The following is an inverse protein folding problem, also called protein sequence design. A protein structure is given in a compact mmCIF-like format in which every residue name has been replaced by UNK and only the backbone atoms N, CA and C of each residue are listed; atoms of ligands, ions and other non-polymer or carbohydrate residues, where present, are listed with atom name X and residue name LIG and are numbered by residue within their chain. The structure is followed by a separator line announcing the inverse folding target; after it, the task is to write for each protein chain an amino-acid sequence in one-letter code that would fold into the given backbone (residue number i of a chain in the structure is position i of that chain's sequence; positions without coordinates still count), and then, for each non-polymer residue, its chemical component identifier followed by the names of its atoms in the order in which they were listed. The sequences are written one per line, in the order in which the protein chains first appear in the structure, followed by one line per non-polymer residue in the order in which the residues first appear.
data_IF_827925234766
#
_entry.id   IF_827925234766
#
_cell.length_a   1.000
_cell.length_b   1.000
_cell.length_c   1.000
_cell.angle_alpha   90.00
_cell.angle_beta   90.00
_cell.angle_gamma   90.00
#
_symmetry.space_group_name_H-M   'P 1'
#
loop_
_entity.id
_entity.type
_entity.pdbx_description
1 polymer ?
#
# COMPACT_ATOMS: atom_id res chain seq x y z
N UNK A 1 -12.74 0.60 -2.65
CA UNK A 1 -12.09 0.48 -0.97
C UNK A 1 -13.33 1.00 0.23
N UNK A 2 -13.68 0.96 1.94
CA UNK A 2 -14.35 1.25 2.23
C UNK A 2 -13.84 3.01 2.82
N UNK A 3 -14.34 4.23 2.81
CA UNK A 3 -13.83 5.35 2.99
C UNK A 3 -13.28 5.02 4.55
N UNK A 4 -13.98 4.31 5.83
CA UNK A 4 -13.26 4.43 6.54
C UNK A 4 -12.03 3.80 6.82
N UNK A 5 -11.96 2.92 5.90
CA UNK A 5 -10.22 2.50 5.46
C UNK A 5 -9.34 3.16 5.52
N UNK A 6 -9.34 4.36 4.57
CA UNK A 6 -8.50 4.92 3.83
C UNK A 6 -8.05 6.19 4.78
N UNK A 7 -7.01 6.31 5.01
CA UNK A 7 -6.28 7.83 5.67
C UNK A 7 -5.31 8.63 5.05
N UNK A 8 -5.48 9.78 5.33
CA UNK A 8 -4.41 10.48 4.77
C UNK A 8 -2.96 10.14 4.88
N UNK A 9 -2.04 10.32 3.57
CA UNK A 9 -0.67 9.83 3.57
C UNK A 9 -0.49 8.32 3.03
N UNK A 10 -1.68 7.29 2.95
CA UNK A 10 -1.46 6.08 1.93
C UNK A 10 -1.54 6.15 0.93
N UNK A 11 -0.58 5.28 0.33
CA UNK A 11 -0.78 4.88 -1.01
C UNK A 11 -1.60 3.65 -1.33
N UNK A 12 -1.98 4.55 -2.19
CA UNK A 12 -3.50 3.78 -3.12
C UNK A 12 -3.15 3.67 -4.73
N UNK A 13 -3.81 2.66 -5.19
CA UNK A 13 -4.75 3.15 -6.93
C UNK A 13 -5.78 3.51 -7.30
N UNK A 14 -5.83 4.44 -7.83
CA UNK A 14 -7.32 5.22 -8.54
C UNK A 14 -7.03 4.84 -9.79
N UNK A 15 -8.41 4.24 -10.49
CA UNK A 15 -8.93 3.22 -11.21
C UNK A 15 -9.20 4.22 -12.50
N UNK A 16 -9.31 4.27 -13.60
CA UNK A 16 -9.77 5.35 -14.57
C UNK A 16 -10.99 5.75 -14.15
N UNK A 17 -11.11 7.05 -13.87
CA UNK A 17 -13.01 7.89 -13.36
C UNK A 17 -12.60 9.20 -13.61
N UNK A 18 -13.71 9.56 -13.39
CA UNK A 18 -13.70 11.06 -13.24
C UNK A 18 -13.51 12.08 -12.24
N UNK A 19 -12.63 12.77 -11.87
CA UNK A 19 -12.12 13.60 -10.81
C UNK A 19 -13.12 14.79 -11.08
N UNK A 20 -12.74 15.02 -9.64
CA UNK A 20 -13.77 16.65 -9.41
C UNK A 20 -12.84 17.34 -9.26
N UNK A 21 -12.42 18.46 -9.94
CA UNK A 21 -11.24 19.56 -10.08
C UNK A 21 -11.84 21.04 -9.50
N UNK A 22 -11.74 21.80 -8.48
CA UNK A 22 -12.67 23.03 -8.51
C UNK A 22 -11.79 23.76 -8.84
N UNK A 23 -10.56 24.11 -9.34
CA UNK A 23 -9.82 25.26 -9.80
C UNK A 23 -9.49 24.99 -10.90
N UNK A 24 -10.03 23.91 -11.78
CA UNK A 24 -10.05 24.21 -13.19
C UNK A 24 -10.72 25.19 -14.46
N UNK A 25 -11.48 25.40 -14.95
CA UNK A 25 -11.88 25.63 -16.15
C UNK A 25 -13.10 24.64 -16.23
N UNK A 26 -12.60 23.56 -16.47
CA UNK A 26 -13.40 21.86 -16.70
C UNK A 26 -13.28 21.66 -15.32
N UNK A 27 -14.54 21.82 -14.41
CA UNK A 27 -14.71 21.63 -13.03
C UNK A 27 -14.37 19.86 -12.85
N UNK A 28 -14.53 19.06 -14.37
CA UNK A 28 -14.29 17.72 -14.28
C UNK A 28 -13.17 17.27 -15.22
N UNK A 29 -12.23 16.33 -14.42
CA UNK A 29 -10.91 15.86 -15.35
C UNK A 29 -11.17 14.31 -15.41
N UNK A 30 -10.78 13.60 -16.86
CA UNK A 30 -10.13 12.47 -16.58
C UNK A 30 -9.30 11.94 -15.61
N UNK A 31 -9.20 10.81 -14.81
CA UNK A 31 -7.88 10.61 -14.03
C UNK A 31 -7.89 8.74 -14.77
N UNK A 32 -6.26 9.14 -15.15
CA UNK A 32 -5.80 7.60 -15.82
C UNK A 32 -6.01 6.08 -14.65
N UNK A 33 -5.50 5.16 -15.41
CA UNK A 33 -5.23 4.45 -13.77
C UNK A 33 -3.60 4.82 -13.08
N UNK A 34 -2.98 5.61 -11.66
CA UNK A 34 -2.31 5.71 -10.93
C UNK A 34 -2.29 5.60 -9.89
N UNK A 35 -1.36 5.16 -9.53
CA UNK A 35 -0.32 5.33 -8.13
C UNK A 35 -0.39 6.64 -7.52
N UNK A 36 -1.54 6.98 -6.45
CA UNK A 36 -1.10 8.35 -5.93
C UNK A 36 -1.52 7.81 -4.07
N UNK A 37 -1.18 9.13 -3.94
CA UNK A 37 -0.78 9.52 -2.33
C UNK A 37 -2.11 10.25 -1.71
N UNK A 38 -2.88 9.70 -0.29
CA UNK A 38 -4.16 10.17 -0.05
C UNK A 38 -3.92 11.71 0.77
N UNK A 39 -3.75 12.56 -0.11
CA UNK A 39 -3.72 13.75 0.07
C UNK A 39 -4.72 14.33 1.65
N UNK A 40 -5.86 14.42 1.68
CA UNK A 40 -7.29 14.64 2.76
C UNK A 40 -8.26 13.67 2.07
N UNK A 41 -9.44 13.81 3.03
CA UNK A 41 -10.40 13.15 2.96
C UNK A 41 -11.45 14.35 3.29
N UNK A 42 -12.47 14.48 2.75
CA UNK A 42 -13.75 16.11 2.58
C UNK A 42 -14.85 14.75 2.96
N UNK A 43 -15.32 14.51 4.69
CA UNK A 43 -16.27 13.38 5.28
C UNK A 43 -17.60 14.55 4.51
N UNK A 44 -17.79 16.03 4.33
CA UNK A 44 -18.96 16.58 4.12
C UNK A 44 -19.16 15.55 2.73
N UNK A 45 -18.24 15.66 1.73
CA UNK A 45 -19.05 15.31 0.24
C UNK A 45 -18.83 14.19 0.03
N UNK A 46 -18.01 13.30 0.66
CA UNK A 46 -17.86 11.71 0.81
C UNK A 46 -16.39 11.71 -0.34
N UNK A 47 -15.67 12.88 -0.32
CA UNK A 47 -14.80 12.84 -1.97
C UNK A 47 -12.87 12.56 -1.05
N UNK A 48 -12.15 12.20 -1.38
CA UNK A 48 -10.97 11.71 -1.04
C UNK A 48 -9.92 12.93 -2.28
N UNK A 49 -9.09 13.56 -1.76
CA UNK A 49 -7.93 14.58 -2.39
C UNK A 49 -7.28 13.22 -2.55
N UNK A 50 -6.60 13.31 -3.77
CA UNK A 50 -5.33 12.55 -4.38
C UNK A 50 -4.06 13.75 -4.86
N UNK A 51 -3.14 12.79 -4.94
CA UNK A 51 -1.88 13.44 -5.36
C UNK A 51 -1.58 13.65 -6.47
N UNK A 52 -2.19 14.62 -7.14
CA UNK A 52 -2.24 14.89 -8.63
C UNK A 52 -1.36 16.14 -9.00
N UNK A 53 -1.70 16.70 -10.28
CA UNK A 53 -1.80 18.42 -10.29
C UNK A 53 -2.39 18.55 -11.78
N UNK A 54 -4.06 18.90 -11.68
CA UNK A 54 -4.31 20.07 -10.83
C UNK A 54 -4.85 19.20 -10.03
N UNK A 55 -5.10 19.53 -8.62
CA UNK A 55 -6.00 19.48 -7.48
C UNK A 55 -7.24 18.77 -8.24
N UNK A 56 -7.19 17.14 -7.46
CA UNK A 56 -8.66 16.27 -8.06
C UNK A 56 -8.80 15.90 -6.95
N UNK A 57 -10.64 15.50 -6.78
CA UNK A 57 -11.34 14.92 -5.62
C UNK A 57 -12.18 13.64 -6.37
N UNK A 58 -11.51 12.22 -5.55
CA UNK A 58 -12.18 11.38 -6.33
C UNK A 58 -13.11 10.71 -5.30
N UNK A 59 -14.41 9.63 -5.66
CA UNK A 59 -15.51 9.04 -4.96
C UNK A 59 -14.07 7.98 -4.39
N UNK A 60 -14.92 7.57 -3.32
CA UNK A 60 -14.12 6.15 -2.47
C UNK A 60 -13.84 4.70 -3.39
N UNK A 61 -15.01 4.57 -3.86
CA UNK A 61 -14.99 3.63 -4.78
C UNK A 61 -14.25 3.07 -6.18
N UNK A 62 -13.81 4.45 -6.32
CA UNK A 62 -12.33 4.37 -7.60
C UNK A 62 -11.29 4.06 -6.71
N UNK A 63 -11.14 4.28 -5.81
CA UNK A 63 -10.19 4.02 -4.68
C UNK A 63 -9.85 2.43 -4.77
N UNK A 64 -8.80 1.55 -4.69
CA UNK A 64 -8.18 0.68 -4.44
C UNK A 64 -6.90 0.43 -3.93
N UNK A 65 -6.35 -0.44 -2.89
CA UNK A 65 -5.67 -0.71 -2.04
C UNK A 65 -4.44 -1.82 -2.83
N UNK A 66 -3.57 -1.00 -3.27
CA UNK A 66 -2.42 -1.73 -4.08
C UNK A 66 -1.83 -3.17 -3.10
N UNK A 67 -2.36 -4.29 -3.71
CA UNK A 67 -1.75 -6.18 -3.79
C UNK A 67 -0.55 -5.77 -3.75
N UNK A 68 0.08 -6.72 -2.36
CA UNK A 68 1.57 -6.98 -2.34
C UNK A 68 1.75 -7.92 -3.05
N UNK A 69 2.84 -8.05 -3.79
CA UNK A 69 3.58 -8.79 -4.42
C UNK A 69 4.80 -8.91 -4.38
N UNK A 70 6.06 -9.77 -4.81
CA UNK A 70 7.32 -9.58 -4.76
C UNK A 70 7.27 -8.31 -5.25
N UNK A 71 6.98 -7.91 -6.77
CA UNK A 71 7.79 -7.12 -7.29
C UNK A 71 7.61 -5.51 -6.32
N UNK A 72 6.11 -5.59 -6.03
CA UNK A 72 5.95 -4.03 -5.10
C UNK A 72 6.71 -4.33 -3.96
N UNK A 73 6.68 -4.85 -3.28
CA UNK A 73 7.90 -5.47 -1.91
C UNK A 73 9.30 -4.92 -2.27
N UNK A 74 10.19 -5.20 -3.74
CA UNK A 74 11.25 -5.13 -4.45
C UNK A 74 11.22 -4.14 -4.39
N UNK A 75 10.31 -2.77 -5.04
CA UNK A 75 9.86 -1.18 -5.24
C UNK A 75 10.04 -0.77 -4.11
N UNK A 76 9.64 -0.94 -3.58
CA UNK A 76 9.81 -0.20 -1.74
C UNK A 76 10.92 -1.03 -1.21
N UNK A 77 11.54 -1.19 -1.65
CA UNK A 77 13.03 -1.41 -1.38
C UNK A 77 13.00 -2.34 -0.12
N UNK A 78 11.94 -3.48 0.04
CA UNK A 78 12.47 -4.74 0.45
C UNK A 78 13.08 -5.55 -0.25
N UNK A 79 14.82 -6.36 0.64
CA UNK A 79 15.30 -7.51 -0.08
C UNK A 79 15.16 -8.74 0.37
N UNK A 80 15.22 -9.56 -0.60
CA UNK A 80 15.04 -11.14 -0.46
C UNK A 80 15.84 -11.56 0.85
N UNK A 81 15.43 -12.14 1.99
CA UNK A 81 16.45 -12.96 3.08
C UNK A 81 15.85 -14.53 2.66
N UNK A 82 17.27 -15.00 3.06
CA UNK A 82 16.88 -16.62 3.64
C UNK A 82 15.67 -16.85 4.75
N UNK A 83 14.86 -18.30 4.80
CA UNK A 83 13.83 -18.25 5.57
C UNK A 83 14.41 -17.96 6.99
N UNK A 84 15.56 -18.60 7.32
CA UNK A 84 16.60 -18.99 8.12
C UNK A 84 16.68 -17.60 9.33
N UNK A 85 17.09 -16.67 8.52
CA UNK A 85 16.95 -15.28 8.75
C UNK A 85 15.50 -14.32 9.26
N UNK A 86 14.29 -14.68 9.27
CA UNK A 86 13.09 -14.41 9.81
C UNK A 86 13.42 -14.75 11.21
N UNK A 87 12.44 -13.43 11.69
CA UNK A 87 11.81 -13.18 13.39
C UNK A 87 10.83 -13.98 13.91
N UNK A 88 11.08 -15.23 13.54
CA UNK A 88 10.00 -16.35 14.10
C UNK A 88 10.36 -17.66 14.43
N UNK A 89 9.68 -18.24 15.02
CA UNK A 89 10.01 -19.61 15.84
C UNK A 89 10.74 -20.35 14.20
N UNK A 90 11.08 -21.25 14.73
CA UNK A 90 11.73 -22.31 14.07
C UNK A 90 10.43 -23.35 12.99
N UNK A 91 9.95 -23.69 14.30
CA UNK A 91 9.14 -24.52 14.49
C UNK A 91 8.19 -24.05 12.83
N UNK A 92 7.67 -22.66 12.25
CA UNK A 92 7.14 -22.22 10.99
C UNK A 92 7.70 -22.06 10.33
N UNK A 93 9.31 -21.96 9.96
CA UNK A 93 9.81 -22.20 8.96
C UNK A 93 9.56 -22.97 7.47
N UNK A 94 8.88 -24.22 7.77
CA UNK A 94 8.22 -25.42 6.35
C UNK A 94 6.95 -24.70 6.23
N UNK A 95 6.31 -23.61 6.21
CA UNK A 95 5.29 -23.07 5.57
C UNK A 95 6.00 -21.43 4.85
N UNK A 96 7.17 -21.08 5.21
CA UNK A 96 7.38 -19.92 4.11
C UNK A 96 8.11 -20.71 3.00
N UNK A 97 7.54 -20.06 1.80
CA UNK A 97 8.19 -19.61 0.43
C UNK A 97 9.15 -18.69 0.44
N UNK A 98 9.23 -17.18 1.09
CA UNK A 98 10.15 -16.23 0.75
C UNK A 98 9.81 -15.61 2.10
N UNK A 99 11.31 -14.76 2.05
CA UNK A 99 11.43 -13.80 2.97
C UNK A 99 11.87 -12.74 2.40
N UNK A 100 11.66 -11.22 3.29
CA UNK A 100 11.48 -10.10 2.47
C UNK A 100 12.48 -9.04 4.06
N UNK A 101 13.00 -8.17 3.88
CA UNK A 101 13.54 -7.36 4.91
C UNK A 101 13.57 -6.06 4.22
N UNK A 102 13.41 -5.41 5.39
CA UNK A 102 13.58 -3.63 5.14
C UNK A 102 14.16 -3.15 6.38
N UNK A 103 15.05 -2.79 6.68
CA UNK A 103 15.73 -2.16 8.67
C UNK A 103 15.09 -3.60 9.18
N UNK A 104 14.64 -3.15 10.19
CA UNK A 104 14.40 -4.04 11.26
C UNK A 104 13.11 -4.51 10.82
N UNK A 105 12.02 -4.05 9.98
CA UNK A 105 10.82 -4.98 9.24
C UNK A 105 11.06 -6.03 8.49
N UNK A 106 10.10 -7.26 8.98
CA UNK A 106 10.54 -8.50 7.95
C UNK A 106 8.95 -8.65 7.23
N UNK A 107 8.67 -9.27 6.34
CA UNK A 107 8.07 -9.73 5.90
C UNK A 107 8.11 -11.29 4.97
N UNK A 108 6.97 -11.76 5.16
CA UNK A 108 7.48 -13.87 4.36
C UNK A 108 5.93 -13.89 3.27
N UNK A 109 6.07 -14.32 2.72
CA UNK A 109 5.38 -15.41 1.53
C UNK A 109 5.20 -16.53 1.76
N UNK A 110 3.93 -17.32 2.26
CA UNK A 110 3.74 -18.56 2.56
C UNK A 110 3.45 -19.05 0.80
N UNK A 111 3.72 -20.66 0.97
CA UNK A 111 3.00 -21.50 -0.03
C UNK A 111 2.21 -21.48 -0.93
N UNK A 112 1.05 -20.64 -0.51
CA UNK A 112 -0.02 -20.17 -1.22
C UNK A 112 -0.42 -19.22 -1.68
N UNK A 113 1.00 -18.42 -1.32
CA UNK A 113 1.20 -17.09 -1.73
C UNK A 113 0.39 -15.22 -0.91
N UNK A 114 0.28 -16.12 0.01
CA UNK A 114 -0.14 -14.98 1.32
C UNK A 114 0.97 -14.36 1.76
N UNK A 115 1.32 -13.18 2.11
CA UNK A 115 1.85 -12.46 2.77
C UNK A 115 1.44 -11.95 4.26
N UNK A 116 2.41 -12.25 5.01
CA UNK A 116 2.37 -11.65 6.44
C UNK A 116 3.80 -10.74 7.43
N UNK A 117 3.33 -10.18 7.82
CA UNK A 117 4.86 -8.97 8.32
C UNK A 117 4.62 -9.34 10.09
N UNK A 118 6.31 -9.60 9.77
CA UNK A 118 6.80 -9.56 10.98
C UNK A 118 7.50 -8.08 11.54
N UNK A 119 7.88 -8.10 12.96
CA UNK A 119 8.57 -7.03 13.39
C UNK A 119 9.45 -7.59 14.30
N UNK A 120 9.07 -8.25 14.88
CA UNK A 120 10.02 -9.44 16.17
C UNK A 120 9.14 -10.57 16.53
N UNK A 121 10.08 -11.69 17.22
CA UNK A 121 10.36 -13.12 17.41
C UNK A 121 9.16 -12.96 18.38
N UNK A 122 8.85 -12.36 18.86
CA UNK A 122 7.64 -12.30 20.27
C UNK A 122 6.56 -11.52 19.62
N UNK A 123 6.30 -10.75 18.64
CA UNK A 123 5.12 -10.16 17.68
C UNK A 123 4.14 -10.50 17.58
N UNK A 124 3.19 -10.82 17.21
CA UNK A 124 2.02 -11.67 16.49
C UNK A 124 2.67 -11.27 15.36
N UNK A 125 2.99 -12.51 14.34
CA UNK A 125 2.70 -12.26 12.44
C UNK A 125 0.99 -11.73 12.45
N UNK A 126 1.35 -10.76 11.69
CA UNK A 126 -0.15 -10.17 10.91
C UNK A 126 -0.63 -10.53 9.38
N UNK A 127 -1.16 -11.09 9.21
CA UNK A 127 -1.90 -10.91 7.82
C UNK A 127 -1.81 -10.06 6.87
N UNK A 128 -0.78 -9.56 5.91
CA UNK A 128 -1.04 -8.12 5.16
C UNK A 128 -1.32 -8.85 3.35
N UNK A 129 -2.04 -7.53 2.77
CA UNK A 129 -2.48 -7.66 1.72
C UNK A 129 -2.40 -6.94 0.74
N UNK A 130 -2.25 -5.78 1.48
CA UNK A 130 -2.05 -4.48 0.62
C UNK A 130 -1.09 -3.62 1.53
N UNK A 131 -0.43 -2.17 0.39
CA UNK A 131 0.86 -1.81 0.80
C UNK A 131 0.30 -0.66 1.80
N UNK A 132 -0.86 -0.10 1.96
CA UNK A 132 -1.43 0.46 2.94
C UNK A 132 -1.83 0.13 4.53
N UNK A 133 -1.75 -1.52 4.35
CA UNK A 133 -1.63 -2.32 5.71
C UNK A 133 -0.29 -1.79 6.57
N UNK A 134 0.80 -2.26 5.37
CA UNK A 134 1.91 -1.99 5.91
C UNK A 134 2.11 -0.61 6.72
N UNK A 135 1.30 0.20 5.52
CA UNK A 135 1.78 1.89 6.28
C UNK A 135 0.79 1.76 7.44
N UNK A 136 -0.37 1.36 7.78
CA UNK A 136 -1.15 1.02 9.23
C UNK A 136 0.14 0.59 10.38
N UNK A 137 0.71 -0.34 9.66
CA UNK A 137 1.90 -0.83 10.84
C UNK A 137 2.58 -0.30 11.46
N UNK A 138 3.21 0.91 10.60
CA UNK A 138 4.18 2.30 11.00
C UNK A 138 4.90 2.42 9.93
N UNK A 139 5.23 1.41 8.82
CA UNK A 139 5.94 1.66 7.50
C UNK A 139 5.51 2.86 6.91
N UNK A 140 5.80 4.42 7.38
CA UNK A 140 5.50 5.40 6.84
C UNK A 140 6.27 6.37 5.64
N UNK A 141 7.81 5.66 5.53
CA UNK A 141 8.51 6.16 4.23
C UNK A 141 8.50 5.69 2.99
N UNK A 142 7.37 4.86 2.95
CA UNK A 142 6.97 4.52 1.56
C UNK A 142 6.58 5.16 0.50
N UNK A 143 7.39 5.62 -0.62
CA UNK A 143 6.70 6.43 -1.72
C UNK A 143 5.97 6.03 -2.94
N UNK A 144 5.31 6.98 -3.17
CA UNK A 144 4.19 5.96 -4.52
C UNK A 144 5.27 5.98 -5.61
N UNK A 145 5.92 6.90 -5.68
CA UNK A 145 7.17 7.13 -6.74
C UNK A 145 7.90 5.62 -7.12
N UNK A 146 8.03 5.20 -5.93
CA UNK A 146 8.77 3.47 -5.60
C UNK A 146 8.35 2.59 -6.90
N UNK A 147 6.63 2.51 -6.88
CA UNK A 147 5.90 1.57 -7.01
C UNK A 147 5.69 1.98 -8.85
N UNK A 148 5.88 3.00 -9.00
CA UNK A 148 5.80 3.61 -10.78
C UNK A 148 6.91 3.74 -11.64
N UNK A 149 8.18 3.06 -10.97
CA UNK A 149 9.56 2.67 -11.99
C UNK A 149 9.50 1.69 -12.84
N UNK A 150 9.11 1.94 -14.02
CA UNK A 150 8.89 0.81 -15.53
C UNK A 150 10.65 0.16 -15.60
#
# INVERSE_FOLDING_TARGET
MDLNNIEKGQIVSVVLTIGYAPEESEQYVDIEFDTVVVCDIDTKKNLIQISNSPKVFVAPQYIQGILISELVLERLGWGKIEADNLDIPKSSLSSIKTGYQRGKDQVFQDYDGRFYFIRSRTSPVVPVKYVHELQKLGINDLQAGALLKE
#
